data_IF_880460672202
#
_entry.id   IF_880460672202
#
_cell.length_a   1.000
_cell.length_b   1.000
_cell.length_c   1.000
_cell.angle_alpha   90.00
_cell.angle_beta   90.00
_cell.angle_gamma   90.00
#
_symmetry.space_group_name_H-M   'P 1'
#
loop_
_entity.id
_entity.type
_entity.pdbx_description
1 polymer ?
#
# COMPACT_ATOMS: atom_id res chain seq x y z
N UNK A 1 -10.88 -19.56 3.90
CA UNK A 1 -10.17 -18.69 3.08
C UNK A 1 -10.92 -17.06 2.85
N UNK A 2 -9.92 -16.10 3.76
CA UNK A 2 -10.43 -14.80 3.62
C UNK A 2 -11.46 -14.26 2.47
N UNK A 3 -12.38 -13.51 3.20
CA UNK A 3 -13.15 -12.96 1.62
C UNK A 3 -12.54 -10.84 1.58
N UNK A 4 -11.40 -11.20 1.91
CA UNK A 4 -10.68 -9.96 1.86
C UNK A 4 -10.39 -9.40 0.46
N UNK A 5 -11.35 -8.39 -0.16
CA UNK A 5 -10.50 -7.59 -1.37
C UNK A 5 -9.26 -6.67 -1.13
N UNK A 6 -9.21 -6.08 -2.09
CA UNK A 6 -7.88 -5.31 -1.85
C UNK A 6 -8.25 -4.05 -1.29
N UNK A 7 -9.59 -3.68 -1.46
CA UNK A 7 -10.43 -2.28 -1.02
C UNK A 7 -10.14 -2.63 0.54
N UNK A 8 -10.63 -3.47 1.03
CA UNK A 8 -10.51 -4.00 2.25
C UNK A 8 -9.19 -4.24 3.02
N UNK A 9 -8.40 -4.37 2.46
CA UNK A 9 -7.17 -4.75 2.87
C UNK A 9 -6.21 -3.53 2.63
N UNK A 10 -6.50 -2.78 2.07
CA UNK A 10 -6.09 -1.04 1.63
C UNK A 10 -6.48 -0.13 3.19
N UNK A 11 -8.07 -0.23 3.73
CA UNK A 11 -8.85 0.26 4.33
C UNK A 11 -7.87 -0.33 5.81
N UNK A 12 -7.45 -1.54 6.10
CA UNK A 12 -7.11 -2.36 7.05
C UNK A 12 -5.51 -1.46 7.41
N UNK A 13 -4.99 -1.56 6.13
CA UNK A 13 -3.34 -0.65 5.99
C UNK A 13 -3.89 0.68 6.56
N UNK A 14 -4.34 1.42 5.77
CA UNK A 14 -4.94 2.74 6.21
C UNK A 14 -5.43 3.04 8.01
N UNK A 15 -6.06 1.88 8.51
CA UNK A 15 -6.81 2.39 9.69
C UNK A 15 -5.76 1.64 10.75
N UNK A 16 -4.81 0.42 10.53
CA UNK A 16 -3.38 0.70 11.33
C UNK A 16 -2.43 1.89 11.55
N UNK A 17 -2.16 2.24 10.22
CA UNK A 17 -1.65 3.63 10.20
C UNK A 17 -2.56 5.26 10.98
N UNK A 18 -3.76 4.86 11.09
CA UNK A 18 -4.37 5.81 11.78
C UNK A 18 -4.38 5.45 13.44
N UNK A 19 -4.02 4.04 13.76
CA UNK A 19 -4.18 3.72 14.94
C UNK A 19 -3.34 3.66 15.58
N UNK A 20 -1.83 3.79 14.74
CA UNK A 20 -0.40 4.28 14.84
C UNK A 20 -0.45 5.71 15.55
N UNK A 21 -1.02 6.86 14.51
CA UNK A 21 -0.95 8.20 14.67
C UNK A 21 -1.73 8.55 16.37
N UNK A 22 -2.72 7.56 16.42
CA UNK A 22 -3.76 7.47 17.66
C UNK A 22 -2.81 7.57 18.92
N UNK A 23 -2.41 6.46 18.54
CA UNK A 23 -1.03 6.16 19.43
C UNK A 23 0.08 7.19 20.38
N UNK A 24 0.68 7.79 19.00
CA UNK A 24 1.04 8.41 19.16
C UNK A 24 0.79 9.97 19.58
N UNK A 25 -0.38 10.42 18.97
CA UNK A 25 -1.41 11.62 19.84
C UNK A 25 -1.10 11.36 21.61
N UNK A 26 -1.77 10.34 21.84
CA UNK A 26 -2.20 9.77 23.43
C UNK A 26 -0.34 10.04 24.03
N UNK A 27 0.65 9.68 23.36
CA UNK A 27 1.70 9.19 24.24
C UNK A 27 2.41 10.78 24.72
N UNK A 28 2.74 10.71 25.90
CA UNK A 28 3.49 11.67 26.57
C UNK A 28 4.61 12.80 25.75
N UNK A 29 4.34 14.05 25.38
CA UNK A 29 5.19 14.69 24.35
C UNK A 29 6.26 15.91 24.74
N UNK A 30 6.22 15.42 26.20
CA UNK A 30 6.91 15.98 27.26
C UNK A 30 8.96 15.71 26.84
N UNK A 31 8.64 14.93 26.39
CA UNK A 31 10.08 13.90 26.38
C UNK A 31 9.80 13.51 24.95
N UNK A 32 9.62 14.13 24.03
CA UNK A 32 9.58 14.17 22.47
C UNK A 32 11.25 14.16 22.21
N UNK A 33 11.78 13.64 21.70
CA UNK A 33 13.30 14.20 20.56
C UNK A 33 12.62 14.09 18.97
N UNK A 34 13.77 14.39 18.54
CA UNK A 34 13.52 14.11 17.07
C UNK A 34 13.24 13.10 16.43
N UNK A 35 13.29 11.79 16.89
CA UNK A 35 12.62 10.23 16.38
C UNK A 35 11.60 10.06 16.58
N UNK A 36 10.43 10.86 17.72
CA UNK A 36 9.19 10.52 17.70
C UNK A 36 8.74 11.68 16.66
N UNK A 37 9.15 12.46 16.59
CA UNK A 37 8.82 13.69 15.66
C UNK A 37 8.91 12.61 14.30
N UNK A 38 9.98 12.43 14.32
CA UNK A 38 9.85 11.99 12.62
C UNK A 38 9.21 11.08 12.24
N UNK A 39 9.08 9.70 13.25
CA UNK A 39 7.97 8.84 13.55
C UNK A 39 7.03 9.02 12.67
N UNK A 40 6.67 9.98 14.06
CA UNK A 40 4.94 10.76 13.68
C UNK A 40 4.82 11.20 11.86
N UNK A 41 5.87 12.09 11.74
CA UNK A 41 6.00 12.36 10.32
C UNK A 41 5.75 11.66 9.04
N UNK A 42 6.33 10.19 9.25
CA UNK A 42 6.77 9.26 8.37
C UNK A 42 5.73 8.47 8.27
N UNK A 43 4.96 8.28 9.23
CA UNK A 43 3.09 8.04 9.55
C UNK A 43 2.29 9.25 8.87
N UNK A 44 2.11 9.96 9.10
CA UNK A 44 1.36 11.05 8.19
C UNK A 44 1.41 10.90 6.59
N UNK A 45 2.80 10.90 6.54
CA UNK A 45 3.35 11.41 4.88
C UNK A 45 2.68 9.71 4.25
N UNK A 46 2.53 8.66 5.01
CA UNK A 46 2.23 7.15 4.20
C UNK A 46 1.31 6.97 4.06
N UNK A 47 -0.09 8.20 5.58
CA UNK A 47 -1.38 8.03 5.28
C UNK A 47 -1.64 8.79 3.67
N UNK A 48 -1.02 9.79 3.88
CA UNK A 48 -1.75 10.75 2.95
C UNK A 48 -1.59 10.30 1.25
N UNK A 49 0.06 9.73 0.97
CA UNK A 49 0.82 9.22 0.05
C UNK A 49 -0.63 7.87 -0.22
N UNK A 50 -0.62 6.41 1.10
CA UNK A 50 -1.63 5.55 0.61
C UNK A 50 -3.52 6.42 0.25
N UNK A 51 -3.49 7.37 0.89
CA UNK A 51 -4.93 8.10 0.04
C UNK A 51 -5.03 8.60 -1.32
N UNK A 52 -3.85 9.16 -1.46
CA UNK A 52 -3.70 9.83 -2.80
C UNK A 52 -3.64 8.60 -3.73
N UNK A 53 -2.96 7.61 -3.45
CA UNK A 53 -2.94 6.58 -4.69
C UNK A 53 -4.37 5.65 -4.84
N UNK A 54 -4.74 5.71 -3.46
CA UNK A 54 -6.37 4.95 -3.75
C UNK A 54 -7.07 5.44 -4.09
N UNK A 55 -7.15 6.82 -4.53
CA UNK A 55 -7.96 7.74 -5.06
C UNK A 55 -7.86 7.55 -6.67
N UNK A 56 -6.46 7.73 -6.65
CA UNK A 56 -6.13 7.44 -8.74
C UNK A 56 -6.51 6.32 -9.08
N UNK A 57 -6.88 5.30 -8.15
CA UNK A 57 -7.40 3.98 -8.56
C UNK A 57 -8.42 4.04 -8.40
N UNK A 58 -9.20 4.89 -7.37
CA UNK A 58 -10.64 4.99 -7.65
C UNK A 58 -11.32 4.82 -9.11
N UNK A 59 -10.76 6.00 -9.17
CA UNK A 59 -10.98 6.74 -10.85
C UNK A 59 -10.86 5.74 -12.08
N UNK A 60 -10.02 4.92 -11.79
CA UNK A 60 -9.82 3.50 -12.92
C UNK A 60 -10.70 2.48 -12.57
N UNK A 61 -11.05 2.13 -11.64
CA UNK A 61 -12.16 0.98 -11.25
C UNK A 61 -13.86 1.12 -12.01
N UNK A 62 -13.91 0.50 -12.67
CA UNK A 62 -15.40 0.09 -12.73
C UNK A 62 -15.80 -1.02 -12.10
N UNK A 63 -14.92 -1.76 -11.56
CA UNK A 63 -14.82 -3.72 -11.23
C UNK A 63 -13.88 -4.03 -10.60
N UNK A 64 -14.30 -4.59 -9.14
CA UNK A 64 -13.44 -5.15 -8.03
C UNK A 64 -12.39 -6.10 -8.99
N UNK A 65 -12.48 -6.42 -10.07
CA UNK A 65 -11.11 -7.86 -10.32
C UNK A 65 -10.39 -8.16 -10.50
N UNK A 66 -9.35 -6.58 -10.74
CA UNK A 66 -8.17 -6.55 -11.26
C UNK A 66 -7.37 -6.47 -10.14
N UNK A 67 -7.55 -6.43 -9.03
CA UNK A 67 -7.10 -6.82 -7.76
C UNK A 67 -6.95 -7.96 -7.46
N UNK A 68 -7.05 -8.85 -7.91
CA UNK A 68 -6.79 -10.33 -7.27
C UNK A 68 -5.54 -10.85 -7.20
N UNK A 69 -4.30 -10.18 -8.05
CA UNK A 69 -3.20 -10.54 -8.42
C UNK A 69 -2.13 -9.88 -7.39
N UNK A 70 -2.83 -8.32 -6.76
CA UNK A 70 -1.88 -7.83 -5.35
C UNK A 70 -2.74 -8.35 -4.55
N UNK A 71 -3.32 -9.29 -3.91
CA UNK A 71 -3.72 -9.64 -2.80
C UNK A 71 -2.96 -9.87 -2.09
N UNK A 72 -2.18 -10.92 -2.15
CA UNK A 72 -0.52 -11.48 -1.29
C UNK A 72 -0.17 -10.40 -0.65
N UNK A 73 0.46 -9.84 -1.59
CA UNK A 73 1.48 -8.62 -1.37
C UNK A 73 0.49 -7.48 -0.70
N UNK A 74 -0.26 -7.32 -0.75
CA UNK A 74 -1.23 -6.05 0.21
C UNK A 74 -1.81 -7.31 1.62
N UNK A 75 -1.50 -8.71 1.70
CA UNK A 75 -1.76 -8.88 3.07
C UNK A 75 -0.71 -9.18 3.93
N UNK A 76 0.79 -9.30 3.44
CA UNK A 76 2.00 -8.74 3.57
C UNK A 76 1.81 -7.96 4.39
N UNK A 77 1.80 -6.54 3.72
CA UNK A 77 1.76 -5.27 4.27
C UNK A 77 0.97 -4.88 4.96
N UNK A 78 -0.21 -5.56 5.11
CA UNK A 78 -1.35 -5.07 6.08
C UNK A 78 -0.21 -5.53 7.83
N UNK A 79 -0.14 -7.09 7.69
CA UNK A 79 0.35 -7.77 8.76
C UNK A 79 1.47 -7.03 9.29
N UNK A 80 2.52 -6.15 8.34
CA UNK A 80 3.47 -5.14 8.86
C UNK A 80 3.14 -4.20 9.51
N UNK A 81 1.93 -3.63 8.96
CA UNK A 81 1.61 -2.15 9.54
C UNK A 81 0.91 -2.66 10.62
N UNK A 82 0.09 -3.49 11.17
CA UNK A 82 0.08 -3.90 11.81
C UNK A 82 0.62 -4.86 13.16
N UNK A 83 1.63 -5.32 12.74
CA UNK A 83 3.07 -5.35 13.55
C UNK A 83 3.34 -4.00 14.22
N UNK A 84 3.53 -2.80 13.52
CA UNK A 84 4.12 -2.03 13.84
C UNK A 84 3.02 -0.89 14.26
N UNK A 85 1.87 -1.40 14.45
CA UNK A 85 0.67 -0.55 14.96
C UNK A 85 0.50 -1.31 16.57
N UNK A 86 1.21 -2.47 16.53
CA UNK A 86 1.32 -3.49 17.90
C UNK A 86 2.89 -2.78 18.87
N UNK A 87 3.48 -2.35 18.07
CA UNK A 87 4.89 -1.99 18.76
C UNK A 87 4.87 -0.31 19.31
N UNK A 88 4.15 -0.04 18.72
CA UNK A 88 3.65 1.40 18.99
C UNK A 88 3.11 1.41 20.59
N UNK A 89 1.94 0.54 20.64
CA UNK A 89 1.12 0.44 21.63
C UNK A 89 1.87 -0.12 23.05
N UNK A 90 2.90 -1.32 22.22
CA UNK A 90 3.91 -1.60 23.69
C UNK A 90 4.91 -0.40 24.25
N UNK A 91 5.35 0.24 22.93
CA UNK A 91 6.21 1.07 23.98
C UNK A 91 5.35 3.11 24.51
N UNK A 92 4.03 2.97 24.07
CA UNK A 92 3.26 3.92 24.54
C UNK A 92 2.59 3.58 25.65
N UNK A 93 2.90 2.37 26.53
CA UNK A 93 2.58 1.69 28.13
C UNK A 93 4.16 1.62 28.26
N UNK A 94 5.22 1.37 27.88
CA UNK A 94 6.65 1.38 28.40
C UNK A 94 6.95 2.60 28.80
N UNK A 95 6.81 3.57 28.50
CA UNK A 95 7.32 5.05 27.96
C UNK A 95 8.62 4.90 27.67
N UNK A 96 9.45 5.81 27.83
CA UNK A 96 10.90 6.08 27.04
C UNK A 96 11.35 6.63 25.48
N UNK A 97 12.30 6.46 25.05
CA UNK A 97 12.86 6.93 23.65
C UNK A 97 12.24 5.99 22.74
N UNK A 98 11.54 6.72 21.70
CA UNK A 98 10.95 5.28 20.43
C UNK A 98 12.30 4.77 19.79
N UNK A 99 11.92 3.75 19.49
CA UNK A 99 13.52 3.07 18.64
C UNK A 99 13.20 3.61 17.49
N UNK A 100 14.24 4.17 17.18
CA UNK A 100 14.85 5.52 15.82
C UNK A 100 14.74 3.88 14.50
N UNK A 101 14.60 2.42 14.59
CA UNK A 101 14.85 1.96 13.11
C UNK A 101 13.21 1.78 12.36
N UNK A 102 12.14 1.79 13.70
CA UNK A 102 10.77 2.33 12.84
C UNK A 102 10.73 3.29 12.29
N UNK A 103 11.27 4.06 12.33
CA UNK A 103 11.11 5.37 11.34
C UNK A 103 11.72 5.20 10.23
N UNK A 104 12.71 4.01 9.76
CA UNK A 104 12.93 3.69 8.37
C UNK A 104 12.44 2.72 8.07
N UNK A 105 11.85 1.48 8.69
CA UNK A 105 10.73 0.36 8.96
C UNK A 105 9.50 1.06 8.00
N UNK A 106 8.89 2.36 8.93
CA UNK A 106 7.86 3.12 8.26
C UNK A 106 8.00 3.52 6.89
N UNK A 107 8.98 4.05 6.65
CA UNK A 107 9.36 4.66 5.02
C UNK A 107 9.55 2.97 4.45
N UNK A 108 10.11 2.21 4.75
CA UNK A 108 10.32 0.91 3.80
C UNK A 108 9.25 0.57 3.40
N UNK A 109 8.22 0.59 4.37
CA UNK A 109 6.58 -0.08 4.20
C UNK A 109 5.79 1.10 3.38
N UNK A 110 5.64 1.94 3.71
CA UNK A 110 5.34 3.08 2.89
C UNK A 110 5.45 3.36 1.08
N UNK A 111 6.92 2.74 0.70
CA UNK A 111 7.11 3.02 -0.51
C UNK A 111 6.81 1.48 -0.82
N UNK A 112 6.86 0.31 -0.22
CA UNK A 112 6.14 -1.00 -0.98
C UNK A 112 4.78 -1.01 -0.83
N UNK A 113 4.39 0.03 -0.46
CA UNK A 113 2.66 0.31 -0.23
C UNK A 113 2.55 0.95 -1.61
N UNK A 114 3.02 2.10 -1.68
CA UNK A 114 3.14 3.06 -2.52
C UNK A 114 3.12 2.32 -4.24
N UNK A 115 4.53 1.36 -4.21
CA UNK A 115 4.99 0.76 -5.25
C UNK A 115 3.64 -0.51 -5.42
N UNK A 116 3.15 -1.22 -4.50
CA UNK A 116 1.79 -1.83 -4.57
C UNK A 116 0.93 -1.37 -5.24
N UNK A 117 0.15 -0.19 -5.03
CA UNK A 117 -0.96 0.75 -5.47
C UNK A 117 -0.30 1.05 -6.50
N UNK A 118 0.99 1.58 -7.42
CA UNK A 118 1.05 2.06 -8.67
C UNK A 118 1.24 0.73 -9.56
N UNK A 119 1.89 -0.25 -9.08
CA UNK A 119 2.07 -1.96 -9.50
C UNK A 119 0.26 -2.20 -10.28
N UNK A 120 -1.11 -2.25 -9.07
CA UNK A 120 -2.12 -2.51 -9.44
C UNK A 120 -2.63 -1.24 -10.56
N UNK A 121 -2.61 -0.14 -9.94
CA UNK A 121 -2.61 0.89 -11.51
C UNK A 121 -2.53 0.59 -12.97
N UNK A 122 -1.32 0.38 -13.05
CA UNK A 122 -0.91 -0.20 -14.42
C UNK A 122 -1.70 -0.79 -14.57
N UNK A 123 -1.80 -2.31 -13.70
CA UNK A 123 -2.59 -3.34 -14.28
C UNK A 123 -4.17 -3.27 -14.95
N UNK A 124 -4.38 -2.24 -13.84
CA UNK A 124 -5.81 -2.11 -14.28
C UNK A 124 -5.93 -1.39 -15.95
N UNK A 125 -5.15 0.21 -16.03
CA UNK A 125 -4.79 0.76 -17.32
C UNK A 125 -4.54 -0.36 -18.03
N UNK A 126 -3.70 -1.27 -18.02
CA UNK A 126 -3.42 -2.28 -19.45
C UNK A 126 -4.05 -3.55 -19.67
N UNK A 127 -5.50 -3.75 -18.62
CA UNK A 127 -6.34 -4.30 -19.09
C UNK A 127 -7.29 -3.72 -19.59
N UNK A 128 -7.96 -2.19 -19.21
CA UNK A 128 -8.59 -1.63 -19.89
C UNK A 128 -7.98 -1.21 -20.97
N UNK A 129 -6.72 -0.66 -21.64
CA UNK A 129 -6.20 -0.76 -22.59
C UNK A 129 -6.52 -1.68 -23.87
N UNK A 130 -6.43 -3.05 -22.82
CA UNK A 130 -6.41 -4.42 -23.97
C UNK A 130 -7.90 -4.21 -24.29
N UNK A 131 -8.70 -4.23 -23.22
CA UNK A 131 -10.35 -4.50 -23.49
C UNK A 131 -10.71 -3.38 -24.78
N UNK A 132 -10.38 -2.07 -24.36
CA UNK A 132 -10.92 -1.08 -25.51
C UNK A 132 -10.38 -0.64 -27.15
N UNK A 133 -9.38 -1.77 -26.89
CA UNK A 133 -8.43 -2.04 -28.22
C UNK A 133 -9.13 -3.45 -28.89
N UNK A 134 -9.93 -2.96 -29.59
CA UNK A 134 -11.20 -4.14 -29.77
C UNK A 134 -10.37 -4.99 -31.22
N UNK A 135 -9.29 -5.64 -30.60
CA UNK A 135 -8.12 -6.90 -31.61
C UNK A 135 -9.15 -7.72 -31.16
N UNK A 136 -9.95 -8.14 -31.97
CA UNK A 136 -10.71 -9.75 -32.25
C UNK A 136 -9.49 -10.42 -31.84
N UNK A 137 -9.80 -11.60 -31.09
CA UNK A 137 -8.39 -12.89 -30.20
C UNK A 137 -7.61 -12.86 -31.42
N UNK A 138 -7.57 -13.04 -32.97
CA UNK A 138 -7.16 -13.31 -33.48
C UNK A 138 -5.50 -12.32 -34.35
N UNK A 139 -6.19 -11.02 -34.23
CA UNK A 139 -5.60 -9.77 -33.99
C UNK A 139 -4.54 -9.71 -32.96
N UNK A 140 -5.08 -10.22 -31.97
CA UNK A 140 -4.34 -10.67 -30.47
C UNK A 140 -3.21 -11.43 -30.88
N UNK A 141 -3.31 -12.57 -31.37
CA UNK A 141 -2.63 -14.10 -30.98
C UNK A 141 -1.63 -13.41 -32.50
N UNK A 142 -1.97 -12.73 -33.69
CA UNK A 142 -1.02 -12.49 -34.51
C UNK A 142 -0.26 -11.54 -33.93
N UNK A 143 -0.48 -10.58 -33.16
CA UNK A 143 0.36 -9.12 -32.54
C UNK A 143 1.57 -10.10 -31.97
N UNK A 144 1.34 -10.33 -30.73
CA UNK A 144 1.99 -11.45 -30.19
C UNK A 144 2.66 -12.28 -30.63
N UNK A 145 2.84 -13.47 -31.42
CA UNK A 145 3.31 -13.97 -32.23
C UNK A 145 4.40 -13.55 -33.25
N UNK A 146 4.20 -12.16 -33.83
CA UNK A 146 5.03 -11.51 -34.70
C UNK A 146 5.86 -11.00 -33.65
N UNK A 147 5.48 -10.44 -32.21
CA UNK A 147 6.79 -9.51 -31.51
C UNK A 147 7.81 -11.21 -31.00
N UNK A 148 7.19 -12.05 -31.13
CA UNK A 148 8.30 -13.13 -30.89
C UNK A 148 9.36 -13.80 -31.82
N UNK A 149 8.95 -13.32 -32.90
CA UNK A 149 9.34 -13.77 -33.98
C UNK A 149 10.54 -12.26 -34.10
N UNK A 150 10.06 -11.25 -34.13
CA UNK A 150 11.22 -10.23 -33.95
C UNK A 150 12.02 -9.53 -33.01
N UNK A 151 11.77 -10.79 -32.29
CA UNK A 151 13.01 -10.92 -30.91
C UNK A 151 14.04 -12.04 -31.10
N UNK A 152 13.82 -12.74 -32.23
CA UNK A 152 14.61 -13.55 -32.27
C UNK A 152 15.51 -13.59 -33.57
#
# INVERSE_FOLDING_TARGET
MSNDTVGSLLADIANSIIDSLRVLQCADKSQWGPDEHEQRRRLEHALDEAKKDYQELSVLVNGQRYYQYDRKACCGLKTNFQFHTTNFRDWARQGGPINPIWARDTLDLRRQLHRAQCRAARRIFATKQEASSSRCLGAFLVYRKQRAMDSA
#
